data_IF_513387643856
#
_entry.id   IF_513387643856
#
_cell.length_a   1.000
_cell.length_b   1.000
_cell.length_c   1.000
_cell.angle_alpha   90.00
_cell.angle_beta   90.00
_cell.angle_gamma   90.00
#
_symmetry.space_group_name_H-M   'P 1'
#
loop_
_entity.id
_entity.type
_entity.pdbx_description
1 polymer ?
#
# COMPACT_ATOMS: atom_id res chain seq x y z
N UNK A 1 -1.34 32.76 5.96
CA UNK A 1 -2.34 32.62 7.18
C UNK A 1 -3.63 32.97 5.56
N UNK A 2 -4.03 31.94 5.01
CA UNK A 2 -5.96 32.10 4.55
C UNK A 2 -6.36 30.72 5.13
N UNK A 3 -7.01 31.04 6.12
CA UNK A 3 -8.24 30.29 6.76
C UNK A 3 -8.98 30.42 5.63
N UNK A 4 -9.18 28.69 5.11
CA UNK A 4 -10.30 28.09 4.36
C UNK A 4 -10.85 27.26 5.45
N UNK A 5 -11.32 27.76 6.40
CA UNK A 5 -12.49 27.37 7.51
C UNK A 5 -14.03 27.26 6.80
N UNK A 6 -14.18 26.09 7.02
CA UNK A 6 -15.91 25.55 7.61
C UNK A 6 -16.70 26.12 6.61
N UNK A 7 -16.91 26.26 5.03
CA UNK A 7 -18.45 26.64 5.36
C UNK A 7 -18.95 25.28 6.07
N UNK A 8 -19.59 26.17 7.10
CA UNK A 8 -20.87 25.60 7.98
C UNK A 8 -22.28 25.35 6.84
N UNK A 9 -23.02 24.12 7.44
CA UNK A 9 -24.03 22.84 6.42
C UNK A 9 -25.13 24.88 7.23
N UNK A 10 -25.50 24.73 5.58
CA UNK A 10 -27.06 25.53 5.25
C UNK A 10 -27.35 24.90 4.28
N UNK A 11 -28.42 24.17 3.81
CA UNK A 11 -29.21 23.73 2.44
C UNK A 11 -28.47 21.90 1.96
N UNK A 12 -28.99 21.23 2.23
CA UNK A 12 -29.72 20.74 1.62
C UNK A 12 -30.95 19.61 2.50
N UNK A 13 -32.35 19.50 2.24
CA UNK A 13 -32.77 18.24 2.60
C UNK A 13 -32.74 17.02 1.51
N UNK A 14 -31.26 17.34 0.87
CA UNK A 14 -30.92 15.79 0.02
C UNK A 14 -30.83 14.96 0.50
N UNK A 15 -31.21 13.72 -0.23
CA UNK A 15 -30.67 12.40 0.54
C UNK A 15 -29.73 12.36 0.44
N UNK A 16 -28.23 12.01 1.55
CA UNK A 16 -27.22 11.59 1.43
C UNK A 16 -26.44 10.01 1.81
N UNK A 17 -26.31 9.62 0.48
CA UNK A 17 -26.27 8.04 0.63
C UNK A 17 -24.54 7.92 1.10
N UNK A 18 -24.70 7.38 2.36
CA UNK A 18 -23.10 7.23 2.91
C UNK A 18 -22.68 6.19 3.45
N UNK A 19 -21.78 5.27 2.78
CA UNK A 19 -21.13 4.31 2.96
C UNK A 19 -19.53 3.84 3.59
N UNK A 20 -19.19 3.12 3.86
CA UNK A 20 -18.00 2.55 4.86
C UNK A 20 -17.79 1.41 3.93
N UNK A 21 -16.09 1.36 3.01
CA UNK A 21 -15.95 -0.07 2.23
C UNK A 21 -14.98 -0.30 3.08
N UNK A 22 -15.05 -1.47 3.95
CA UNK A 22 -13.75 -1.75 4.48
C UNK A 22 -13.06 -3.40 4.17
N UNK A 23 -12.13 -3.16 4.26
CA UNK A 23 -11.11 -4.60 3.91
C UNK A 23 -11.18 -4.97 5.47
N UNK A 24 -11.72 -6.20 5.35
CA UNK A 24 -11.01 -6.74 7.27
C UNK A 24 -10.37 -7.96 7.17
N UNK A 25 -9.53 -8.04 7.90
CA UNK A 25 -8.74 -9.23 8.20
C UNK A 25 -9.44 -10.29 9.25
N UNK A 26 -9.10 -11.63 9.04
CA UNK A 26 -10.48 -12.76 9.77
C UNK A 26 -10.38 -12.58 11.44
N UNK A 27 -10.07 -11.77 12.09
CA UNK A 27 -10.25 -10.90 13.20
C UNK A 27 -11.34 -9.68 13.07
N UNK A 28 -11.59 -9.63 11.98
CA UNK A 28 -12.55 -8.19 11.60
C UNK A 28 -11.12 -6.97 12.05
N UNK A 29 -10.27 -6.65 12.14
CA UNK A 29 -9.66 -5.70 12.24
C UNK A 29 -9.23 -4.96 11.04
N UNK A 30 -9.47 -3.96 10.66
CA UNK A 30 -9.82 -3.16 9.75
C UNK A 30 -8.35 -3.14 8.87
N UNK A 31 -7.88 -3.55 7.67
CA UNK A 31 -7.10 -3.48 7.02
C UNK A 31 -6.61 -1.98 6.10
N UNK A 32 -7.68 -1.67 5.49
CA UNK A 32 -8.03 -0.81 4.86
C UNK A 32 -9.38 -0.39 4.79
N UNK A 33 -9.65 1.52 4.78
CA UNK A 33 -11.11 1.75 5.19
C UNK A 33 -11.22 2.92 3.94
N UNK A 34 -12.11 2.50 3.09
CA UNK A 34 -12.81 4.10 2.61
C UNK A 34 -14.07 4.78 2.78
N UNK A 35 -14.16 6.06 3.27
CA UNK A 35 -15.51 6.33 3.22
C UNK A 35 -15.82 6.67 1.49
N UNK A 36 -17.54 6.80 1.53
CA UNK A 36 -18.06 7.04 0.26
C UNK A 36 -19.27 7.85 0.92
N UNK A 37 -19.44 8.99 0.44
CA UNK A 37 -20.34 10.13 0.68
C UNK A 37 -20.70 10.82 -0.63
N UNK A 38 -21.93 9.92 -1.25
CA UNK A 38 -22.69 10.96 -2.26
C UNK A 38 -23.88 11.53 -2.08
N UNK A 39 -23.81 13.32 -2.70
CA UNK A 39 -24.65 13.95 -2.31
C UNK A 39 -25.38 14.37 -3.77
N UNK A 40 -25.53 13.41 -4.59
CA UNK A 40 -26.20 13.86 -5.39
C UNK A 40 -27.72 12.75 -5.44
N UNK A 41 -28.46 12.87 -6.52
CA UNK A 41 -29.81 12.52 -6.21
C UNK A 41 -29.54 11.07 -6.84
N UNK A 42 -28.47 10.52 -7.46
CA UNK A 42 -28.32 9.36 -8.20
C UNK A 42 -26.99 8.82 -7.74
N UNK A 43 -27.04 8.00 -6.50
CA UNK A 43 -25.90 7.46 -5.79
C UNK A 43 -24.80 6.63 -6.41
N UNK A 44 -24.20 6.87 -6.94
CA UNK A 44 -22.88 5.57 -7.50
C UNK A 44 -22.25 5.09 -6.76
N UNK A 45 -22.85 4.63 -5.41
CA UNK A 45 -21.81 4.27 -4.71
C UNK A 45 -21.67 2.48 -5.04
N UNK A 46 -22.60 2.34 -5.65
CA UNK A 46 -22.20 0.79 -6.08
C UNK A 46 -21.25 0.63 -7.00
N UNK A 47 -21.15 1.60 -8.32
CA UNK A 47 -19.77 1.96 -8.71
C UNK A 47 -18.79 2.23 -8.12
N UNK A 48 -18.48 2.46 -7.10
CA UNK A 48 -17.72 3.16 -6.00
C UNK A 48 -17.28 1.95 -5.40
N UNK A 49 -17.98 0.99 -4.73
CA UNK A 49 -17.62 -0.29 -4.07
C UNK A 49 -17.02 -1.36 -5.18
N UNK A 50 -17.48 -1.41 -6.43
CA UNK A 50 -16.88 -1.84 -7.44
C UNK A 50 -15.39 -1.26 -7.63
N UNK A 51 -15.26 -0.10 -7.74
CA UNK A 51 -13.60 0.28 -8.11
C UNK A 51 -12.80 0.02 -6.73
N UNK A 52 -13.60 -0.25 -5.29
CA UNK A 52 -12.86 -0.47 -4.05
C UNK A 52 -12.56 -1.72 -4.28
N UNK A 53 -13.62 -2.98 -4.47
CA UNK A 53 -13.16 -4.31 -4.78
C UNK A 53 -12.49 -4.58 -5.86
N UNK A 54 -12.49 -4.09 -6.90
CA UNK A 54 -11.35 -4.08 -8.06
C UNK A 54 -9.57 -3.54 -7.69
N UNK A 55 -9.69 -2.54 -7.10
CA UNK A 55 -8.47 -2.34 -6.12
C UNK A 55 -7.77 -3.15 -5.62
N UNK A 56 -8.36 -3.61 -4.66
CA UNK A 56 -8.07 -4.40 -3.48
C UNK A 56 -7.47 -6.04 -4.17
N UNK A 57 -8.49 -6.55 -5.39
CA UNK A 57 -7.83 -7.48 -6.08
C UNK A 57 -6.86 -7.18 -6.73
N UNK A 58 -6.24 -5.40 -7.32
CA UNK A 58 -5.42 -5.69 -7.97
C UNK A 58 -4.18 -5.46 -7.00
N UNK A 59 -4.73 -5.12 -5.53
CA UNK A 59 -3.28 -4.95 -4.47
C UNK A 59 -3.19 -6.12 -4.12
N UNK A 60 -3.32 -6.92 -4.04
CA UNK A 60 -3.20 -8.28 -3.71
C UNK A 60 -2.89 -9.71 -5.07
N UNK A 61 -3.08 -8.86 -6.30
CA UNK A 61 -2.54 -9.37 -7.05
C UNK A 61 -1.24 -9.59 -7.37
N UNK A 62 -0.26 -9.21 -6.43
CA UNK A 62 0.97 -9.20 -6.25
C UNK A 62 1.54 -11.05 -5.50
N UNK A 63 2.71 -10.75 -6.34
CA UNK A 63 3.65 -12.64 -6.08
C UNK A 63 3.73 -12.78 -4.25
N UNK A 64 2.69 -12.50 -3.73
CA UNK A 64 2.59 -12.22 -2.43
C UNK A 64 1.69 -13.47 -2.00
N UNK A 65 1.33 -13.52 -0.30
CA UNK A 65 0.53 -14.36 -0.10
C UNK A 65 -0.54 -13.77 -0.05
N UNK A 66 -2.00 -13.89 -0.81
CA UNK A 66 -3.52 -13.78 -0.84
C UNK A 66 -4.07 -14.02 0.73
N UNK A 67 -4.25 -12.87 1.35
CA UNK A 67 -4.91 -13.27 2.80
C UNK A 67 -6.75 -13.13 2.48
N UNK A 68 -7.03 -13.98 3.60
CA UNK A 68 -8.41 -14.48 3.53
C UNK A 68 -8.98 -13.33 4.24
N UNK A 69 -8.49 -12.08 3.77
CA UNK A 69 -9.76 -10.90 3.86
C UNK A 69 -11.08 -10.79 3.70
N UNK A 70 -12.13 -10.02 4.22
CA UNK A 70 -13.06 -9.61 3.91
C UNK A 70 -13.34 -8.20 3.95
N UNK A 71 -13.98 -8.13 2.40
CA UNK A 71 -14.35 -7.16 2.12
C UNK A 71 -15.91 -6.65 2.20
N UNK A 72 -16.02 -5.78 2.61
CA UNK A 72 -17.40 -5.43 3.37
C UNK A 72 -17.79 -4.23 2.85
N UNK A 73 -18.75 -4.00 2.57
CA UNK A 73 -19.84 -2.89 2.46
C UNK A 73 -20.66 -2.20 3.91
N UNK A 74 -20.45 -1.13 4.18
CA UNK A 74 -21.43 -0.27 5.45
C UNK A 74 -22.11 0.61 4.53
N UNK A 75 -23.59 0.73 5.01
CA UNK A 75 -24.28 1.55 4.49
C UNK A 75 -24.84 2.52 5.83
N UNK A 76 -24.94 3.66 5.61
CA UNK A 76 -25.41 4.44 7.11
C UNK A 76 -26.66 5.14 6.56
N UNK A 77 -27.62 5.38 7.64
CA UNK A 77 -28.10 7.00 7.30
C UNK A 77 -27.65 8.02 7.64
N UNK A 78 -28.61 9.29 6.66
CA UNK A 78 -28.32 10.23 6.41
C UNK A 78 -27.31 11.35 7.56
N UNK A 79 -27.65 10.86 8.77
CA UNK A 79 -27.35 11.39 10.03
C UNK A 79 -25.88 10.83 10.71
N UNK A 80 -25.31 10.39 9.82
CA UNK A 80 -24.11 9.39 10.46
C UNK A 80 -22.90 10.32 10.04
N UNK A 81 -21.34 10.50 11.22
CA UNK A 81 -21.09 11.29 10.69
C UNK A 81 -19.52 11.17 10.61
N UNK A 82 -19.85 10.31 8.98
CA UNK A 82 -18.53 9.42 8.29
C UNK A 82 -17.36 10.74 7.83
N UNK A 83 -18.04 11.95 7.96
CA UNK A 83 -16.25 13.09 7.88
C UNK A 83 -15.94 12.84 9.34
N UNK A 84 -16.26 12.96 10.32
CA UNK A 84 -15.86 12.87 11.90
C UNK A 84 -14.39 11.24 11.72
N UNK A 85 -14.87 10.73 11.63
CA UNK A 85 -14.31 9.02 11.52
C UNK A 85 -12.64 9.25 11.34
N UNK A 86 -12.06 9.41 12.28
CA UNK A 86 -10.63 9.50 12.26
C UNK A 86 -9.48 8.25 11.53
N UNK A 87 -9.55 8.59 10.67
CA UNK A 87 -8.74 7.17 9.27
C UNK A 87 -6.94 7.60 9.93
N UNK A 88 -6.33 8.23 10.86
CA UNK A 88 -5.08 7.40 11.46
C UNK A 88 -5.40 7.00 12.62
N UNK A 89 -6.66 6.56 12.87
CA UNK A 89 -6.85 5.26 14.27
C UNK A 89 -6.63 4.58 13.93
N UNK A 90 -5.82 3.50 14.23
CA UNK A 90 -5.78 1.84 13.38
C UNK A 90 -6.57 1.23 14.78
N UNK A 91 -7.24 1.38 15.55
CA UNK A 91 -7.81 0.35 16.27
C UNK A 91 -9.45 -0.17 15.67
N UNK A 92 -9.29 -1.27 15.51
CA UNK A 92 -10.45 -2.25 15.27
C UNK A 92 -11.24 -1.78 16.19
N UNK A 93 -11.39 -1.73 17.68
CA UNK A 93 -12.64 -1.15 18.47
C UNK A 93 -13.02 0.15 18.04
N UNK A 94 -12.40 1.15 17.75
CA UNK A 94 -12.94 2.48 17.29
C UNK A 94 -13.73 1.73 15.38
N UNK A 95 -13.19 1.21 14.79
CA UNK A 95 -13.80 1.02 13.85
C UNK A 95 -15.11 0.25 14.05
N UNK A 96 -15.08 -0.54 15.03
CA UNK A 96 -16.36 -1.66 15.86
C UNK A 96 -17.72 -0.76 16.12
N UNK A 97 -16.94 -0.21 16.80
CA UNK A 97 -18.13 1.32 18.11
C UNK A 97 -18.57 2.15 17.42
N UNK A 98 -18.15 2.39 16.28
CA UNK A 98 -18.08 3.41 15.23
C UNK A 98 -19.02 2.74 14.09
N UNK A 99 -19.17 1.97 13.80
CA UNK A 99 -20.15 0.93 13.24
C UNK A 99 -21.67 1.13 13.48
N UNK A 100 -21.63 0.18 15.04
CA UNK A 100 -22.74 -0.02 15.72
C UNK A 100 -23.30 1.17 16.68
N UNK A 101 -22.66 2.09 16.68
CA UNK A 101 -23.12 3.19 17.60
C UNK A 101 -23.57 4.50 16.57
N UNK A 102 -23.29 4.03 15.49
CA UNK A 102 -24.09 5.20 13.97
C UNK A 102 -24.69 4.29 12.86
N UNK A 103 -25.32 3.05 13.38
CA UNK A 103 -26.37 1.99 12.84
C UNK A 103 -25.62 1.71 11.41
N UNK A 104 -24.55 1.62 10.97
CA UNK A 104 -23.88 1.10 9.88
C UNK A 104 -24.34 -0.23 9.40
N UNK A 105 -24.85 -0.45 7.96
CA UNK A 105 -25.50 -1.92 8.02
C UNK A 105 -24.96 -2.62 7.09
N UNK A 106 -24.63 -3.57 7.12
CA UNK A 106 -23.97 -4.24 6.27
C UNK A 106 -24.36 -5.10 5.61
N UNK A 107 -24.24 -4.37 3.87
CA UNK A 107 -25.17 -4.61 2.90
C UNK A 107 -24.43 -5.78 2.01
N UNK A 108 -23.12 -5.75 1.74
CA UNK A 108 -22.31 -6.54 0.72
C UNK A 108 -20.85 -7.12 1.45
N UNK A 109 -20.75 -7.95 1.40
CA UNK A 109 -19.53 -8.96 2.10
C UNK A 109 -19.22 -10.20 1.31
N UNK A 110 -17.70 -10.04 0.64
CA UNK A 110 -17.07 -10.96 -0.09
C UNK A 110 -15.45 -11.49 0.77
N UNK A 111 -15.27 -12.88 0.43
CA UNK A 111 -13.89 -12.97 0.89
C UNK A 111 -13.17 -12.63 -0.54
N UNK A 112 -11.96 -11.53 0.07
CA UNK A 112 -10.96 -11.45 -1.25
C UNK A 112 -10.72 -12.72 -2.15
N UNK A 113 -10.71 -13.66 -1.56
CA UNK A 113 -9.78 -14.85 -2.70
C UNK A 113 -11.24 -15.11 -3.67
N UNK A 114 -12.34 -14.61 -2.62
CA UNK A 114 -13.83 -15.02 -4.22
C UNK A 114 -13.66 -13.78 -4.83
N UNK A 115 -13.63 -12.66 -4.53
CA UNK A 115 -13.28 -11.61 -5.33
C UNK A 115 -11.97 -12.00 -6.70
N UNK A 116 -10.99 -11.91 -5.97
CA UNK A 116 -10.01 -12.46 -6.49
C UNK A 116 -10.33 -13.50 -7.91
N UNK A 117 -11.32 -14.77 -7.13
CA UNK A 117 -11.44 -15.88 -8.23
C UNK A 117 -12.20 -15.26 -9.72
N UNK A 118 -13.10 -14.57 -9.01
CA UNK A 118 -14.13 -13.99 -10.16
C UNK A 118 -13.93 -13.46 -10.91
N UNK A 119 -12.16 -12.24 -10.39
CA UNK A 119 -11.98 -11.69 -11.13
C UNK A 119 -11.00 -11.82 -12.03
N UNK A 120 -10.33 -12.73 -12.03
CA UNK A 120 -8.96 -13.49 -12.62
C UNK A 120 -9.71 -14.99 -13.28
N UNK A 121 -10.54 -15.02 -12.59
CA UNK A 121 -11.06 -17.25 -13.82
C UNK A 121 -12.67 -17.19 -13.92
N UNK A 122 -13.38 -15.69 -13.65
CA UNK A 122 -15.18 -15.76 -14.58
C UNK A 122 -14.57 -14.67 -15.47
N UNK A 123 -13.85 -13.43 -15.70
CA UNK A 123 -13.89 -12.34 -16.77
C UNK A 123 -14.12 -13.14 -18.21
N UNK A 124 -13.94 -13.88 -18.44
CA UNK A 124 -14.14 -14.82 -19.67
C UNK A 124 -15.86 -14.99 -20.44
N UNK A 125 -16.56 -14.61 -19.04
CA UNK A 125 -17.95 -14.43 -19.29
C UNK A 125 -18.40 -13.12 -20.14
N UNK A 126 -18.73 -13.24 -21.45
CA UNK A 126 -18.89 -11.85 -21.74
C UNK A 126 -20.12 -11.22 -21.09
N UNK A 127 -21.54 -11.96 -20.65
CA UNK A 127 -22.69 -11.53 -20.31
C UNK A 127 -23.14 -10.67 -19.13
N UNK A 128 -21.98 -10.85 -17.78
CA UNK A 128 -22.16 -10.26 -16.68
C UNK A 128 -20.32 -9.64 -16.27
N UNK A 129 -20.43 -8.64 -15.98
CA UNK A 129 -19.09 -7.59 -14.99
C UNK A 129 -19.32 -8.29 -14.16
N UNK A 130 -18.04 -8.31 -13.07
CA UNK A 130 -17.51 -9.45 -12.32
C UNK A 130 -18.24 -9.12 -10.75
N UNK A 131 -18.75 -7.75 -10.77
CA UNK A 131 -19.58 -7.41 -9.62
C UNK A 131 -20.96 -8.08 -9.45
N UNK A 132 -21.58 -8.57 -11.12
CA UNK A 132 -22.67 -8.97 -10.82
C UNK A 132 -22.53 -10.58 -10.38
N UNK A 133 -21.68 -11.58 -10.71
CA UNK A 133 -21.38 -12.72 -10.60
C UNK A 133 -21.00 -12.49 -8.85
N UNK A 134 -20.01 -11.80 -8.05
CA UNK A 134 -20.45 -11.92 -7.12
C UNK A 134 -21.59 -11.44 -5.85
N UNK A 135 -22.19 -10.40 -6.49
CA UNK A 135 -24.18 -10.15 -6.27
C UNK A 135 -25.00 -11.00 -6.22
N UNK A 136 -24.64 -11.84 -7.71
CA UNK A 136 -25.56 -13.06 -7.71
C UNK A 136 -25.10 -14.62 -6.74
N UNK A 137 -23.80 -15.07 -6.79
CA UNK A 137 -23.63 -15.59 -5.84
C UNK A 137 -23.57 -15.44 -4.43
N UNK A 138 -23.41 -14.78 -4.16
CA UNK A 138 -23.86 -13.95 -2.02
C UNK A 138 -24.83 -13.30 -1.78
N UNK A 139 -25.83 -13.09 -2.88
CA UNK A 139 -27.15 -12.55 -2.36
C UNK A 139 -27.84 -13.49 -0.84
N UNK A 140 -27.78 -12.53 -0.16
CA UNK A 140 -28.42 -13.13 1.02
C UNK A 140 -29.88 -13.71 0.67
N UNK A 141 -30.59 -13.01 -0.39
CA UNK A 141 -32.13 -13.41 -0.62
C UNK A 141 -31.98 -14.63 -0.97
N UNK A 142 -31.97 -14.64 -2.35
CA UNK A 142 -31.54 -15.49 -3.69
C UNK A 142 -30.07 -15.91 -4.29
N UNK A 143 -29.15 -17.00 -3.46
CA UNK A 143 -28.04 -16.99 -3.83
C UNK A 143 -27.89 -18.04 -4.93
N UNK A 144 -27.37 -17.80 -6.32
CA UNK A 144 -27.21 -18.27 -7.17
C UNK A 144 -26.42 -19.56 -7.19
N UNK A 145 -27.06 -20.62 -6.05
CA UNK A 145 -26.42 -22.00 -5.49
C UNK A 145 -24.79 -22.54 -6.54
N UNK A 146 -25.32 -22.66 -7.36
CA UNK A 146 -24.24 -23.41 -8.43
C UNK A 146 -22.83 -22.88 -8.80
N UNK A 147 -23.68 -20.84 -8.72
CA UNK A 147 -22.41 -20.38 -8.91
C UNK A 147 -21.40 -20.20 -7.65
N UNK A 148 -22.64 -20.18 -6.63
CA UNK A 148 -21.81 -19.82 -5.28
C UNK A 148 -20.73 -21.10 -5.22
N UNK A 149 -21.03 -22.32 -5.25
CA UNK A 149 -20.29 -23.49 -5.49
C UNK A 149 -19.01 -23.36 -6.15
N UNK A 150 -19.29 -23.11 -7.26
CA UNK A 150 -18.17 -23.21 -8.22
C UNK A 150 -17.02 -22.34 -7.36
N UNK A 151 -17.35 -21.05 -7.28
CA UNK A 151 -16.54 -20.07 -6.43
C UNK A 151 -16.36 -20.62 -5.17
N UNK A 152 -16.72 -21.03 -4.37
CA UNK A 152 -16.52 -21.25 -3.16
C UNK A 152 -14.74 -22.93 -3.39
N UNK A 153 -15.23 -23.68 -4.21
CA UNK A 153 -14.70 -24.65 -4.88
C UNK A 153 -13.02 -24.29 -4.82
N UNK A 154 -13.02 -22.84 -6.03
CA UNK A 154 -12.05 -22.40 -6.31
C UNK A 154 -10.98 -21.81 -5.30
N UNK A 155 -11.73 -21.43 -4.06
CA UNK A 155 -11.74 -20.71 -2.88
C UNK A 155 -11.30 -21.62 -1.84
N UNK A 156 -11.27 -22.68 -2.13
CA UNK A 156 -11.10 -23.68 -1.12
C UNK A 156 -10.07 -24.55 -1.68
N UNK A 157 -9.68 -24.50 -2.89
CA UNK A 157 -8.38 -24.85 -3.49
C UNK A 157 -7.28 -23.82 -3.61
N UNK A 158 -7.53 -22.81 -3.76
CA UNK A 158 -6.45 -21.63 -3.47
C UNK A 158 -5.63 -21.29 -2.11
N UNK A 159 -7.03 -21.92 -0.77
CA UNK A 159 -6.60 -21.93 0.58
C UNK A 159 -5.75 -22.95 0.65
N UNK A 160 -6.40 -24.30 0.10
CA UNK A 160 -5.02 -25.13 0.29
C UNK A 160 -3.73 -25.27 -0.29
N UNK A 161 -3.28 -24.42 -1.64
CA UNK A 161 -2.06 -24.46 -1.38
C UNK A 161 -1.78 -23.44 -1.16
N UNK A 162 -2.46 -21.99 -0.35
CA UNK A 162 -1.71 -21.44 0.68
C UNK A 162 -1.14 -22.18 1.95
N UNK A 163 -1.99 -23.35 2.15
CA UNK A 163 -0.97 -24.38 3.42
C UNK A 163 -0.08 -25.51 2.80
N UNK A 164 -0.34 -25.84 1.41
CA UNK A 164 0.39 -26.58 1.14
C UNK A 164 1.44 -26.22 0.26
N UNK A 165 1.76 -24.75 -0.27
CA UNK A 165 2.88 -24.46 -1.13
C UNK A 165 3.39 -23.14 0.05
N UNK A 166 4.55 -23.71 0.24
CA UNK A 166 5.84 -22.56 1.19
C UNK A 166 6.08 -21.30 0.04
N UNK A 167 5.81 -21.37 -1.12
CA UNK A 167 5.49 -19.66 -1.98
C UNK A 167 4.66 -18.98 -1.20
N UNK A 168 3.31 -19.86 -1.22
CA UNK A 168 2.36 -18.92 -1.24
C UNK A 168 1.50 -18.76 0.26
N UNK A 169 2.59 -19.31 1.76
CA UNK A 169 2.27 -19.26 2.98
C UNK A 169 2.68 -17.69 3.32
N UNK A 170 1.68 -17.59 4.34
CA UNK A 170 1.66 -16.01 5.00
C UNK A 170 3.41 -15.86 5.46
N UNK A 171 3.92 -14.82 4.86
CA UNK A 171 5.33 -14.22 5.72
C UNK A 171 5.07 -12.95 6.27
N UNK A 172 6.31 -12.63 6.26
CA UNK A 172 6.91 -11.13 6.70
C UNK A 172 8.22 -10.83 5.56
N UNK A 173 7.63 -9.41 5.49
CA UNK A 173 8.98 -8.29 5.29
C UNK A 173 9.62 -7.92 6.30
N UNK A 174 10.81 -8.24 7.00
CA UNK A 174 11.79 -8.03 7.77
C UNK A 174 13.00 -6.72 7.58
N UNK A 175 12.86 -5.20 7.73
CA UNK A 175 13.88 -4.78 7.47
C UNK A 175 14.36 -3.85 8.49
N UNK A 176 15.68 -4.18 8.60
CA UNK A 176 16.55 -3.89 9.51
C UNK A 176 17.79 -2.97 9.50
N UNK A 177 17.57 -1.93 10.24
CA UNK A 177 18.72 -0.66 10.08
C UNK A 177 19.10 -0.73 11.71
N UNK A 178 20.29 0.05 11.63
CA UNK A 178 20.98 0.32 13.05
C UNK A 178 19.63 0.73 13.82
N UNK A 179 18.79 1.37 13.56
CA UNK A 179 17.70 1.48 14.73
C UNK A 179 17.07 0.48 15.10
N UNK A 180 17.13 -0.70 14.45
CA UNK A 180 16.85 -2.19 14.20
C UNK A 180 15.39 -2.28 13.94
N UNK A 181 14.41 -3.19 13.53
CA UNK A 181 13.96 -3.87 12.80
C UNK A 181 12.73 -3.33 12.44
N UNK A 182 11.91 -2.86 11.42
CA UNK A 182 10.57 -3.00 11.31
C UNK A 182 10.12 -4.54 10.54
N UNK A 183 9.02 -5.05 11.05
CA UNK A 183 8.13 -6.16 10.29
C UNK A 183 6.86 -5.48 10.40
N UNK A 184 6.79 -6.20 8.49
CA UNK A 184 5.96 -5.46 7.79
C UNK A 184 4.83 -7.14 7.20
N UNK A 185 4.02 -7.37 6.81
CA UNK A 185 3.19 -8.71 6.40
C UNK A 185 3.55 -8.67 4.89
N UNK A 186 3.75 -10.05 4.52
CA UNK A 186 4.38 -10.48 2.88
C UNK A 186 2.78 -10.84 2.52
N UNK A 187 2.06 -9.49 2.10
CA UNK A 187 1.08 -9.49 1.59
C UNK A 187 1.10 -8.32 0.58
N UNK A 188 -0.06 -8.43 -0.56
CA UNK A 188 0.02 -7.04 -1.00
C UNK A 188 -0.28 -5.85 -0.62
N UNK A 189 -1.04 -5.88 0.69
CA UNK A 189 -0.46 -4.57 1.88
C UNK A 189 0.18 -4.19 2.31
N UNK A 190 0.82 -5.08 3.16
CA UNK A 190 2.31 -4.82 3.51
C UNK A 190 3.48 -4.17 2.71
N UNK A 191 3.21 -5.02 1.20
CA UNK A 191 3.83 -4.68 0.63
C UNK A 191 4.16 -3.21 -0.05
N UNK A 192 2.60 -2.25 0.02
CA UNK A 192 2.44 -1.07 0.12
C UNK A 192 2.83 0.01 0.51
N UNK A 193 2.92 -0.48 1.95
CA UNK A 193 3.42 0.00 3.71
C UNK A 193 4.87 -0.31 3.36
N UNK A 194 5.46 -1.12 2.43
CA UNK A 194 7.00 -1.78 2.65
C UNK A 194 7.50 -0.20 1.74
N UNK A 195 7.00 -0.26 0.52
CA UNK A 195 7.00 1.37 -0.12
C UNK A 195 6.86 2.17 0.23
N UNK A 196 5.84 2.79 1.35
CA UNK A 196 6.01 3.79 1.82
C UNK A 196 7.33 4.06 2.85
N UNK A 197 7.32 3.09 3.97
CA UNK A 197 8.38 2.90 4.61
C UNK A 197 9.82 3.35 3.80
N UNK A 198 10.23 2.61 2.63
CA UNK A 198 11.35 2.78 2.56
C UNK A 198 11.22 4.11 1.27
N UNK A 199 10.06 4.75 0.81
CA UNK A 199 9.77 6.20 0.53
C UNK A 199 10.10 6.89 1.56
N UNK A 200 9.78 7.01 2.64
CA UNK A 200 10.14 7.95 3.79
C UNK A 200 11.74 8.03 4.12
N UNK A 201 12.60 6.67 4.43
CA UNK A 201 13.72 6.62 4.25
C UNK A 201 14.24 7.26 3.03
N UNK A 202 13.58 7.40 2.13
CA UNK A 202 14.86 7.76 0.44
C UNK A 202 14.16 9.33 0.68
N UNK A 203 13.07 9.98 1.42
CA UNK A 203 12.92 11.41 1.77
C UNK A 203 13.77 12.01 2.51
N UNK A 204 14.43 11.09 3.58
CA UNK A 204 14.80 11.57 4.79
C UNK A 204 16.31 10.85 4.83
N UNK A 205 17.12 10.55 3.34
CA UNK A 205 18.10 9.89 3.36
C UNK A 205 19.56 11.03 3.94
N UNK A 206 19.41 12.42 3.47
CA UNK A 206 20.52 13.24 3.71
C UNK A 206 20.34 14.07 4.93
N UNK A 207 19.19 13.75 5.37
CA UNK A 207 18.85 14.19 7.07
C UNK A 207 19.58 14.01 8.21
N UNK A 208 20.30 14.99 8.57
CA UNK A 208 21.25 14.67 9.76
C UNK A 208 21.33 14.22 11.31
N UNK A 209 19.63 14.33 10.86
CA UNK A 209 18.92 13.43 12.27
C UNK A 209 18.71 11.78 12.03
N UNK A 210 18.99 11.86 10.60
CA UNK A 210 18.71 10.02 10.10
C UNK A 210 20.02 9.57 9.41
N UNK A 211 21.21 10.20 9.83
CA UNK A 211 22.71 9.79 9.18
C UNK A 211 23.19 8.18 9.96
N UNK A 212 22.68 7.96 11.37
CA UNK A 212 22.84 6.88 11.89
C UNK A 212 22.42 5.40 11.23
N UNK A 213 21.36 5.54 9.71
CA UNK A 213 20.59 4.82 9.52
C UNK A 213 21.49 4.61 8.03
N UNK A 214 23.18 3.71 8.49
CA UNK A 214 24.02 3.90 7.36
C UNK A 214 23.45 2.27 6.88
N UNK A 215 22.73 1.58 7.16
CA UNK A 215 22.84 0.60 6.18
C UNK A 215 21.02 0.03 6.07
N UNK A 216 20.67 -0.71 5.26
CA UNK A 216 19.08 -1.60 5.06
C UNK A 216 19.84 -2.96 4.88
N UNK A 217 18.92 -3.80 5.71
CA UNK A 217 18.53 -5.04 5.67
C UNK A 217 17.56 -5.59 5.15
N UNK A 218 17.07 -5.96 4.34
CA UNK A 218 15.38 -6.59 3.95
C UNK A 218 15.81 -8.45 4.22
N UNK A 219 14.65 -8.90 4.32
CA UNK A 219 14.72 -10.17 4.38
C UNK A 219 13.13 -10.21 4.25
N UNK A 220 13.21 -11.27 3.07
CA UNK A 220 11.11 -12.00 3.02
C UNK A 220 11.29 -13.55 3.73
N UNK A 221 10.76 -13.81 4.46
CA UNK A 221 10.44 -14.84 5.27
C UNK A 221 8.87 -15.35 5.33
N UNK A 222 8.52 -16.45 4.32
CA UNK A 222 7.63 -17.09 4.70
C UNK A 222 7.66 -18.57 5.48
N UNK A 223 6.03 -18.58 5.92
CA UNK A 223 5.88 -19.65 6.88
C UNK A 223 6.51 -19.31 8.47
N UNK A 224 6.68 -17.99 8.52
CA UNK A 224 7.30 -17.78 9.86
C UNK A 224 6.51 -17.91 11.13
N UNK A 225 6.65 -18.12 12.43
CA UNK A 225 5.97 -18.35 13.40
C UNK A 225 5.15 -17.21 13.58
N UNK A 226 4.12 -17.71 14.33
CA UNK A 226 3.25 -17.36 14.78
C UNK A 226 3.53 -15.66 15.10
N UNK A 227 4.43 -15.77 16.12
CA UNK A 227 4.98 -14.75 17.05
C UNK A 227 5.48 -13.75 16.06
N UNK A 228 6.23 -14.12 15.05
CA UNK A 228 6.67 -12.97 14.00
C UNK A 228 5.58 -12.67 12.93
N UNK A 229 4.86 -13.27 13.00
CA UNK A 229 3.82 -12.66 12.06
C UNK A 229 2.51 -11.86 12.83
N UNK A 230 2.46 -11.84 14.26
CA UNK A 230 1.89 -10.78 15.14
C UNK A 230 2.19 -9.87 14.80
N UNK A 231 3.73 -9.34 15.20
CA UNK A 231 4.35 -8.72 14.84
C UNK A 231 4.26 -7.57 13.55
N UNK A 232 3.89 -8.01 12.47
CA UNK A 232 3.62 -8.13 11.00
C UNK A 232 2.61 -7.10 11.16
N UNK A 233 1.41 -7.73 11.60
CA UNK A 233 0.18 -7.12 12.04
C UNK A 233 -0.15 -6.33 13.08
N UNK A 234 0.73 -6.10 13.98
CA UNK A 234 0.79 -5.17 14.77
C UNK A 234 1.51 -4.06 14.22
N UNK A 235 2.25 -3.75 13.32
CA UNK A 235 2.80 -2.82 12.19
C UNK A 235 2.43 -1.94 11.62
N UNK A 236 0.79 -2.38 11.43
CA UNK A 236 -0.15 -1.88 10.44
C UNK A 236 -0.44 -0.57 11.17
N UNK A 237 -0.33 -0.54 12.66
CA UNK A 237 -0.69 0.69 13.20
C UNK A 237 0.63 2.29 12.51
N UNK A 238 1.40 1.84 11.89
CA UNK A 238 2.16 2.85 11.55
C UNK A 238 2.15 3.27 10.29
N UNK A 239 0.83 2.60 9.76
CA UNK A 239 0.76 3.31 8.23
C UNK A 239 -1.29 4.03 8.55
N UNK A 240 -1.34 5.23 7.62
CA UNK A 240 -2.60 5.23 7.63
C UNK A 240 -3.58 3.98 6.36
N UNK A 241 -4.88 3.44 7.32
CA UNK A 241 -5.86 2.73 6.17
C UNK A 241 -6.20 3.23 5.18
N UNK A 242 -6.41 4.56 4.94
CA UNK A 242 -6.90 5.03 3.41
C UNK A 242 -5.79 5.19 2.21
N UNK A 243 -4.65 5.35 2.85
CA UNK A 243 -3.72 5.34 1.66
C UNK A 243 -2.37 4.66 1.56
N UNK A 244 -2.40 4.13 3.15
CA UNK A 244 -0.75 3.64 3.25
C UNK A 244 0.31 4.05 3.63
N UNK A 245 0.29 5.38 3.86
CA UNK A 245 1.30 6.51 3.85
C UNK A 245 1.84 6.17 5.31
N UNK A 246 3.19 6.27 5.78
CA UNK A 246 3.38 5.60 6.76
C UNK A 246 3.21 7.32 7.73
N UNK A 247 2.90 7.19 9.38
CA UNK A 247 2.78 7.95 9.70
C UNK A 247 4.09 8.17 10.84
N UNK A 248 5.28 8.89 10.80
CA UNK A 248 6.40 8.83 11.16
C UNK A 248 6.52 8.87 12.73
N UNK A 249 5.61 9.08 13.54
CA UNK A 249 5.90 9.55 15.22
C UNK A 249 5.54 7.50 15.59
N UNK A 250 4.82 7.27 14.35
CA UNK A 250 4.34 5.66 14.99
C UNK A 250 5.05 4.98 15.10
N UNK A 251 6.34 5.06 13.85
CA UNK A 251 7.25 4.36 13.61
C UNK A 251 8.05 3.44 15.19
N UNK A 252 7.81 2.48 14.78
CA UNK A 252 8.56 1.05 15.77
C UNK A 252 9.23 0.45 15.73
N UNK A 253 10.58 0.70 15.61
CA UNK A 253 12.01 -0.17 15.51
C UNK A 253 12.06 -1.19 16.79
N UNK A 254 11.94 -2.61 16.04
CA UNK A 254 11.90 -3.68 17.30
C UNK A 254 13.11 -4.43 17.14
N UNK A 255 13.65 -5.00 18.32
CA UNK A 255 15.20 -6.14 18.29
C UNK A 255 14.54 -7.19 17.83
N UNK A 256 14.34 -7.96 16.53
CA UNK A 256 13.98 -9.14 15.96
C UNK A 256 14.96 -9.85 16.28
N UNK A 257 14.50 -11.16 17.03
CA UNK A 257 15.38 -11.91 17.15
C UNK A 257 14.95 -13.53 15.78
N UNK A 258 15.68 -13.68 14.88
CA UNK A 258 15.12 -14.55 14.09
C UNK A 258 15.64 -15.84 14.11
N UNK A 259 16.04 -16.25 15.01
CA UNK A 259 16.33 -17.55 15.13
C UNK A 259 15.65 -18.90 15.57
N UNK A 260 15.50 -19.65 14.71
CA UNK A 260 14.59 -20.90 14.66
C UNK A 260 13.33 -20.40 13.44
N UNK A 261 13.04 -19.21 12.90
CA UNK A 261 12.41 -19.03 11.86
C UNK A 261 13.15 -19.78 10.35
N UNK A 262 12.16 -19.88 9.48
CA UNK A 262 12.92 -20.74 8.11
C UNK A 262 13.47 -19.72 7.81
N UNK A 263 14.59 -20.08 6.61
CA UNK A 263 15.65 -19.30 6.03
C UNK A 263 14.71 -18.56 4.95
N UNK A 264 15.14 -17.18 5.19
CA UNK A 264 14.81 -16.34 4.48
C UNK A 264 14.78 -16.35 2.63
N UNK A 265 13.57 -16.06 1.99
CA UNK A 265 13.20 -16.50 0.65
C UNK A 265 13.90 -15.61 0.00
N UNK A 266 14.39 -14.29 0.19
CA UNK A 266 14.78 -13.11 -0.28
C UNK A 266 15.99 -12.47 0.92
N UNK A 267 16.86 -12.52 0.43
CA UNK A 267 17.50 -11.49 1.33
C UNK A 267 18.45 -10.33 1.13
N UNK A 268 18.58 -8.90 1.21
CA UNK A 268 19.02 -8.25 0.53
C UNK A 268 19.70 -7.08 1.75
N UNK A 269 21.10 -6.93 1.23
CA UNK A 269 21.76 -5.91 2.01
C UNK A 269 22.10 -4.83 1.38
N UNK A 270 21.87 -3.35 1.83
CA UNK A 270 22.38 -2.13 1.00
C UNK A 270 22.98 -1.06 2.14
N UNK A 271 24.27 -1.15 1.74
CA UNK A 271 25.24 0.46 2.16
C UNK A 271 23.89 1.17 2.12
N UNK A 272 23.69 2.20 3.26
CA UNK A 272 23.10 3.83 3.23
C UNK A 272 24.06 4.69 3.34
N UNK A 273 24.86 4.48 2.85
CA UNK A 273 26.10 5.63 3.00
C UNK A 273 25.75 7.02 2.21
N UNK A 274 26.45 8.44 3.13
CA UNK A 274 25.78 9.61 2.74
C UNK A 274 26.85 9.94 1.46
N UNK A 275 26.59 9.17 0.78
CA UNK A 275 27.41 9.45 -1.28
C UNK A 275 26.31 9.14 -2.39
N UNK A 276 26.52 9.60 -3.46
CA UNK A 276 25.59 9.43 -4.56
C UNK A 276 25.64 8.48 -5.33
N UNK A 277 26.28 7.44 -4.43
CA UNK A 277 26.13 6.43 -5.64
C UNK A 277 25.45 5.46 -4.68
N UNK A 278 25.35 4.93 -3.40
CA UNK A 278 24.43 4.26 -2.73
C UNK A 278 22.96 4.88 -2.35
N UNK A 279 22.85 6.07 -2.20
CA UNK A 279 21.82 6.77 -2.29
C UNK A 279 21.18 6.19 -4.08
N UNK A 280 21.66 6.60 -5.32
CA UNK A 280 21.21 5.87 -6.47
C UNK A 280 20.87 4.61 -6.49
N UNK A 281 21.75 3.69 -5.84
CA UNK A 281 21.60 1.82 -5.42
C UNK A 281 20.18 1.92 -4.74
N UNK A 282 20.27 2.44 -3.66
CA UNK A 282 18.74 2.32 -2.89
C UNK A 282 17.44 2.75 -3.62
N UNK A 283 17.63 4.23 -4.48
CA UNK A 283 16.50 4.60 -5.12
C UNK A 283 16.31 3.40 -6.13
N UNK A 284 16.85 2.71 -7.04
CA UNK A 284 16.94 2.16 -8.32
C UNK A 284 16.51 0.70 -7.87
N UNK A 285 17.28 0.25 -6.62
CA UNK A 285 16.59 -1.45 -6.12
C UNK A 285 15.29 -1.74 -5.72
N UNK A 286 14.49 -0.62 -5.31
CA UNK A 286 13.51 -0.42 -4.80
C UNK A 286 12.17 0.75 -5.69
N UNK A 287 12.80 0.74 -6.67
CA UNK A 287 12.05 2.01 -7.61
C UNK A 287 11.10 2.91 -6.84
N UNK A 288 12.22 3.46 -6.12
CA UNK A 288 11.39 4.75 -5.35
C UNK A 288 11.59 6.23 -5.82
N UNK A 289 11.31 7.28 -5.87
CA UNK A 289 11.05 8.45 -6.66
C UNK A 289 11.97 8.86 -5.65
N UNK A 290 12.65 10.22 -6.40
CA UNK A 290 13.83 11.14 -5.32
C UNK A 290 13.32 12.56 -5.26
N UNK A 291 13.05 13.19 -4.42
CA UNK A 291 12.14 14.55 -3.90
C UNK A 291 13.42 15.64 -4.49
N UNK A 292 12.65 16.35 -4.92
CA UNK A 292 13.52 17.60 -5.27
C UNK A 292 14.64 17.91 -4.71
N UNK A 293 14.70 18.28 -3.29
CA UNK A 293 15.83 18.57 -1.94
C UNK A 293 16.72 17.48 -2.69
N UNK A 294 16.60 15.85 -2.80
CA UNK A 294 17.76 15.21 -2.53
C UNK A 294 18.65 15.10 -3.87
N UNK A 295 17.63 15.57 -5.26
CA UNK A 295 18.14 16.01 -6.88
C UNK A 295 19.11 16.97 -6.60
N UNK A 296 18.94 17.80 -5.57
CA UNK A 296 19.98 18.48 -5.29
C UNK A 296 21.34 18.27 -4.25
N UNK A 297 21.20 18.15 -3.90
CA UNK A 297 22.00 17.51 -2.79
C UNK A 297 22.74 16.21 -3.52
N UNK A 298 22.23 15.40 -4.56
CA UNK A 298 22.86 14.95 -5.25
C UNK A 298 23.91 14.81 -6.39
N UNK A 299 23.53 16.33 -6.71
CA UNK A 299 23.97 17.15 -7.74
C UNK A 299 25.29 17.88 -7.14
N UNK A 300 24.89 18.00 -5.81
CA UNK A 300 26.56 18.96 -5.16
C UNK A 300 27.23 17.61 -5.01
N UNK A 301 27.03 16.82 -4.01
CA UNK A 301 27.35 15.00 -4.24
C UNK A 301 28.84 14.82 -5.19
N UNK A 302 27.70 14.98 -6.65
CA UNK A 302 28.71 14.68 -7.57
C UNK A 302 29.50 15.78 -7.95
N UNK A 303 29.43 16.72 -8.03
CA UNK A 303 30.54 17.55 -7.88
C UNK A 303 31.75 17.75 -7.24
N UNK A 304 31.28 17.32 -5.65
CA UNK A 304 32.56 16.92 -4.55
C UNK A 304 33.20 16.01 -4.64
N UNK A 305 32.38 14.38 -5.45
CA UNK A 305 33.16 13.62 -5.31
C UNK A 305 33.54 12.83 -6.86
N UNK A 306 33.44 13.71 -7.33
CA UNK A 306 33.77 13.54 -9.16
C UNK A 306 34.27 14.74 -10.09
N UNK A 307 34.13 16.21 -9.66
CA UNK A 307 34.14 17.00 -10.56
C UNK A 307 33.20 17.62 -11.67
N UNK A 308 32.07 16.95 -11.14
CA UNK A 308 31.35 17.23 -12.08
C UNK A 308 29.47 16.95 -12.17
N UNK A 309 29.18 18.26 -12.45
CA UNK A 309 27.72 18.42 -12.53
C UNK A 309 26.96 17.59 -13.16
N UNK A 310 27.09 16.29 -13.18
CA UNK A 310 26.54 15.49 -14.10
C UNK A 310 24.84 15.39 -14.12
N UNK A 311 24.41 15.54 -12.90
CA UNK A 311 22.82 15.60 -12.62
C UNK A 311 22.43 17.50 -12.31
N UNK A 312 22.84 18.27 -12.70
CA UNK A 312 22.28 19.88 -12.89
C UNK A 312 21.01 19.80 -13.74
N UNK A 313 19.95 19.97 -13.17
CA UNK A 313 18.66 20.07 -14.67
C UNK A 313 19.48 20.90 -15.59
N UNK A 314 18.83 20.04 -16.85
CA UNK A 314 19.32 20.83 -18.20
C UNK A 314 19.12 22.34 -18.16
N UNK A 315 18.08 22.68 -17.85
CA UNK A 315 17.16 24.10 -17.50
C UNK A 315 18.17 24.61 -16.63
N UNK A 316 18.86 24.22 -15.56
CA UNK A 316 19.91 24.91 -14.87
C UNK A 316 20.98 25.77 -15.45
N UNK A 317 22.06 24.47 -16.50
CA UNK A 317 22.58 24.60 -17.36
C UNK A 317 22.25 25.39 -18.49
N UNK A 318 21.19 25.61 -18.96
CA UNK A 318 20.71 26.46 -20.23
C UNK A 318 20.83 28.35 -19.26
N UNK A 319 20.37 27.93 -18.31
CA UNK A 319 20.00 29.02 -17.76
C UNK A 319 21.29 30.04 -17.60
N UNK A 320 22.51 29.05 -16.90
CA UNK A 320 23.79 29.80 -16.57
C UNK A 320 24.47 30.26 -17.96
N UNK A 321 24.36 29.45 -18.89
CA UNK A 321 24.81 30.22 -20.07
C UNK A 321 23.77 31.38 -20.74
N UNK A 322 22.56 31.49 -20.65
CA UNK A 322 22.15 32.78 -21.27
C UNK A 322 22.48 33.81 -20.17
N UNK A 323 22.24 33.58 -18.55
CA UNK A 323 22.61 34.35 -17.55
C UNK A 323 23.59 35.01 -17.21
N UNK A 324 25.24 33.83 -17.28
CA UNK A 324 26.30 34.39 -17.77
C UNK A 324 27.19 33.83 -18.16
N UNK A 325 26.84 33.43 -19.37
CA UNK A 325 28.05 32.92 -20.14
C UNK A 325 28.56 32.07 -19.99
N UNK A 326 28.25 31.01 -18.92
CA UNK A 326 28.87 29.96 -18.31
C UNK A 326 28.77 29.09 -18.96
N UNK A 327 29.94 28.01 -19.96
CA UNK A 327 29.79 26.83 -20.41
C UNK A 327 29.72 25.46 -19.64
N UNK A 328 29.26 25.17 -19.22
CA UNK A 328 29.30 23.58 -18.68
C UNK A 328 29.77 22.59 -19.72
N UNK A 329 30.46 21.85 -19.24
CA UNK A 329 31.00 20.83 -20.06
C UNK A 329 29.98 19.54 -19.65
N UNK A 330 28.82 19.41 -20.62
CA UNK A 330 28.11 18.57 -20.13
C UNK A 330 28.64 16.88 -20.65
N UNK A 331 29.23 15.95 -19.76
CA UNK A 331 29.54 14.96 -20.67
C UNK A 331 28.82 14.14 -21.46
N UNK A 332 29.43 13.81 -22.74
CA UNK A 332 28.68 13.08 -23.89
C UNK A 332 27.77 12.15 -22.82
N UNK A 333 26.92 11.51 -23.30
CA UNK A 333 25.84 10.25 -22.72
C UNK A 333 26.48 9.32 -23.86
N UNK A 334 26.97 8.52 -23.21
CA UNK A 334 27.45 7.16 -23.67
C UNK A 334 26.24 6.70 -23.86
N UNK A 335 25.64 6.35 -25.45
CA UNK A 335 24.27 5.92 -25.44
C UNK A 335 24.93 4.48 -25.17
N UNK A 336 24.05 3.59 -24.31
CA UNK A 336 24.57 2.40 -24.03
C UNK A 336 23.46 1.90 -24.82
N UNK A 337 24.36 1.51 -26.11
CA UNK A 337 23.39 0.02 -26.77
C UNK A 337 22.53 -0.89 -26.34
N UNK A 338 21.38 -1.19 -26.10
CA UNK A 338 20.48 -2.01 -26.00
C UNK A 338 20.71 -3.28 -26.62
N UNK A 339 21.68 -4.37 -26.57
CA UNK A 339 21.77 -5.43 -27.69
C UNK A 339 20.25 -5.53 -27.83
N UNK A 340 19.83 -5.67 -29.19
CA UNK A 340 18.71 -6.05 -29.76
C UNK A 340 18.78 -7.85 -29.71
N UNK A 341 18.06 -8.09 -28.74
CA UNK A 341 17.19 -9.46 -28.69
C UNK A 341 16.89 -9.50 -29.95
N UNK A 342 17.30 -10.94 -30.75
CA UNK A 342 16.67 -11.53 -31.71
C UNK A 342 16.56 -12.96 -30.76
#
# INVERSE_FOLDING_TARGET
MNDTALQQDTQSDIPCHKSLFATLDERGTPVRLRPCIDWGRKPQIDQAFEGYVREDVHINNIRAAVPDYRLCRYDFDDDAPLHRFCWSDPDADLFTRFVEENGGKLTEQYSLIAAMTVFLCFSDTPDYPEMDILRRAYDPRQPVAELRERIEQCVHTHREQLQQNPVHQRGVIVDTTPRGSIVLEHTGYGNRCHRGYLQYLADHYFDPQHKDISSLETRVIRGCTPQLHAQGVESRRMFNRGGFFLIPERIAYRQCVLDGEPPAQEMHRLPLGHNSKDFGNFIDRYNLSISDRNIDICALLSIVESGSARSVRNHAAHMLKESFGVEISMPESKKQHKPSLH
#
